data_IF_995346473924
#
_entry.id   IF_995346473924
#
_cell.length_a   1.000
_cell.length_b   1.000
_cell.length_c   1.000
_cell.angle_alpha   90.00
_cell.angle_beta   90.00
_cell.angle_gamma   90.00
#
_symmetry.space_group_name_H-M   'P 1'
#
loop_
_entity.id
_entity.type
_entity.pdbx_description
1 polymer ?
#
# COMPACT_ATOMS: atom_id res chain seq x y z
N UNK A 1 -5.28 -25.99 11.62
CA UNK A 1 -5.60 -24.78 10.58
C UNK A 1 -5.42 -23.26 10.45
N UNK A 2 -4.48 -22.59 10.02
CA UNK A 2 -4.67 -21.37 9.97
C UNK A 2 -6.13 -20.25 10.20
N UNK A 3 -6.54 -19.28 10.89
CA UNK A 3 -7.67 -18.93 10.59
C UNK A 3 -7.53 -18.24 9.50
N UNK A 4 -8.34 -18.21 8.76
CA UNK A 4 -8.99 -17.17 7.75
C UNK A 4 -9.00 -15.77 8.01
N UNK A 5 -8.27 -15.04 7.48
CA UNK A 5 -8.56 -13.55 7.79
C UNK A 5 -9.88 -13.10 6.99
N UNK A 6 -11.14 -12.32 7.37
CA UNK A 6 -11.65 -11.94 6.85
C UNK A 6 -12.20 -10.16 6.65
N UNK A 7 -12.54 -10.02 5.95
CA UNK A 7 -12.28 -8.25 5.86
C UNK A 7 -13.89 -7.75 5.60
N UNK A 8 -14.68 -7.97 5.88
CA UNK A 8 -16.26 -7.65 6.38
C UNK A 8 -16.55 -6.84 4.45
N UNK A 9 -16.09 -7.45 3.53
CA UNK A 9 -16.04 -5.97 2.53
C UNK A 9 -17.71 -6.97 1.57
N UNK A 10 -18.49 -6.12 1.30
CA UNK A 10 -19.69 -6.59 0.56
C UNK A 10 -19.53 -7.42 -0.65
N UNK A 11 -19.72 -8.27 -0.85
CA UNK A 11 -19.75 -9.53 -1.62
C UNK A 11 -19.78 -8.45 -3.38
N UNK A 12 -20.36 -7.73 -3.26
CA UNK A 12 -20.47 -7.01 -4.73
C UNK A 12 -19.52 -6.32 -5.26
N UNK A 13 -18.24 -6.13 -4.41
CA UNK A 13 -17.12 -5.51 -4.64
C UNK A 13 -16.18 -7.07 -5.72
N UNK A 14 -17.00 -8.06 -5.51
CA UNK A 14 -16.55 -9.64 -6.57
C UNK A 14 -14.66 -9.25 -6.20
N UNK A 15 -14.25 -9.17 -5.38
CA UNK A 15 -12.79 -9.66 -4.76
C UNK A 15 -12.74 -10.89 -3.33
N UNK A 16 -11.77 -11.65 -3.53
CA UNK A 16 -11.25 -11.99 -2.68
C UNK A 16 -10.57 -11.56 -1.49
N UNK A 17 -11.22 -12.31 -0.01
CA UNK A 17 -10.71 -11.69 1.23
C UNK A 17 -8.95 -12.36 1.20
N UNK A 18 -8.73 -13.13 -0.01
CA UNK A 18 -7.19 -13.26 0.17
C UNK A 18 -6.30 -12.21 -0.70
N UNK A 19 -7.31 -11.64 -1.78
CA UNK A 19 -6.63 -10.64 -2.59
C UNK A 19 -6.17 -9.36 -1.65
N UNK A 20 -7.40 -9.27 -0.89
CA UNK A 20 -7.47 -7.93 0.04
C UNK A 20 -5.96 -8.49 1.08
N UNK A 21 -5.45 -9.66 1.22
CA UNK A 21 -4.80 -10.22 2.23
C UNK A 21 -2.98 -9.80 1.48
N UNK A 22 -3.53 -10.68 0.32
CA UNK A 22 -2.07 -10.04 -0.60
C UNK A 22 -1.40 -8.56 -0.67
N UNK A 23 -2.91 -7.59 -0.82
CA UNK A 23 -2.57 -5.84 -1.13
C UNK A 23 -1.91 -5.47 0.41
N UNK A 24 -2.73 -5.74 1.52
CA UNK A 24 -2.09 -5.45 2.49
C UNK A 24 -1.50 -5.46 3.42
N UNK A 25 -0.69 -7.39 3.28
CA UNK A 25 0.46 -7.81 3.64
C UNK A 25 1.96 -6.68 2.91
N UNK A 26 1.46 -6.60 1.39
CA UNK A 26 2.96 -5.88 0.65
C UNK A 26 3.03 -4.61 1.39
N UNK A 27 1.95 -4.00 1.62
CA UNK A 27 2.33 -2.61 2.15
C UNK A 27 2.76 -2.81 3.93
N UNK A 28 2.16 -3.44 4.59
CA UNK A 28 2.74 -3.40 5.65
C UNK A 28 3.69 -3.98 5.43
N UNK A 29 4.50 -4.97 5.19
CA UNK A 29 5.63 -5.02 4.43
C UNK A 29 6.54 -4.12 4.25
N UNK A 30 6.42 -3.36 3.42
CA UNK A 30 7.13 -2.40 3.18
C UNK A 30 7.25 -1.12 4.56
N UNK A 31 6.22 -0.86 4.82
CA UNK A 31 6.08 -0.17 5.86
C UNK A 31 7.16 -0.54 7.19
N UNK A 32 7.06 -1.82 7.47
CA UNK A 32 7.52 -2.55 8.29
C UNK A 32 9.08 -2.22 7.87
N UNK A 33 9.13 -2.37 6.70
CA UNK A 33 10.70 -2.57 6.29
C UNK A 33 11.62 -1.25 6.69
N UNK A 34 10.83 -0.23 6.22
CA UNK A 34 10.99 1.30 6.72
C UNK A 34 11.01 1.61 7.98
N UNK A 35 10.19 1.19 8.77
CA UNK A 35 10.21 1.20 10.41
C UNK A 35 11.82 0.92 10.73
N UNK A 36 12.15 -0.58 10.71
CA UNK A 36 13.27 -0.87 11.07
C UNK A 36 14.56 -0.34 10.13
N UNK A 37 14.51 0.31 9.26
CA UNK A 37 15.84 0.79 8.75
C UNK A 37 16.19 -0.64 7.93
N UNK A 38 15.51 -1.24 7.35
CA UNK A 38 15.85 -2.17 6.64
C UNK A 38 16.35 -2.11 4.93
N UNK A 39 17.49 -2.53 4.26
CA UNK A 39 17.33 -2.52 2.76
C UNK A 39 15.68 -2.71 2.04
N UNK A 40 15.49 -1.69 1.26
CA UNK A 40 14.74 -2.16 0.25
C UNK A 40 15.59 -2.67 -1.05
N UNK A 41 15.32 -4.05 -1.82
CA UNK A 41 15.82 -3.73 -3.57
C UNK A 41 15.35 -3.58 -4.42
N UNK A 42 16.40 -2.28 -5.25
CA UNK A 42 16.24 -2.49 -6.53
C UNK A 42 17.34 -2.90 -7.62
N UNK A 43 17.11 -3.42 -8.15
CA UNK A 43 18.48 -4.08 -9.58
C UNK A 43 19.25 -3.32 -9.90
N UNK A 44 18.95 -1.92 -9.90
CA UNK A 44 19.67 -1.23 -10.97
C UNK A 44 20.42 -0.19 -9.87
N UNK A 45 20.36 0.22 -8.64
CA UNK A 45 20.76 0.98 -7.77
C UNK A 45 21.48 0.26 -6.35
N UNK A 46 20.90 -0.91 -6.72
CA UNK A 46 21.46 -1.70 -4.88
C UNK A 46 20.66 -1.38 -4.06
N UNK A 47 20.87 -1.96 -2.90
CA UNK A 47 20.39 -1.70 -1.82
C UNK A 47 20.07 -0.12 -1.69
N UNK A 48 18.88 -0.15 -1.06
CA UNK A 48 18.86 1.44 -0.26
C UNK A 48 17.93 1.33 0.91
N UNK A 49 18.63 1.73 1.77
CA UNK A 49 17.98 1.76 3.05
C UNK A 49 17.30 2.84 3.24
N UNK A 50 16.01 2.93 3.81
CA UNK A 50 14.94 3.52 4.34
C UNK A 50 14.86 3.54 6.09
N UNK A 51 14.41 4.67 6.66
CA UNK A 51 14.37 4.71 7.83
C UNK A 51 15.56 4.65 8.70
N UNK A 52 15.54 4.11 9.78
CA UNK A 52 14.11 3.75 10.64
C UNK A 52 13.10 4.86 10.85
N UNK A 53 11.67 4.79 11.19
CA UNK A 53 10.93 5.20 11.14
C UNK A 53 10.37 4.87 12.65
N UNK A 54 10.01 6.14 13.46
CA UNK A 54 9.07 6.04 14.49
C UNK A 54 7.83 5.98 13.88
N UNK A 55 6.63 6.01 14.76
CA UNK A 55 5.30 6.78 14.25
C UNK A 55 4.68 5.71 13.41
N UNK A 56 5.54 4.64 12.67
CA UNK A 56 4.99 3.40 11.82
C UNK A 56 3.62 3.25 11.92
N UNK A 57 2.71 3.24 11.58
CA UNK A 57 1.48 2.48 11.87
C UNK A 57 1.40 1.72 10.84
N UNK A 58 0.54 0.25 11.29
CA UNK A 58 0.03 -0.29 10.59
C UNK A 58 -1.17 -0.03 9.83
N UNK A 59 -1.28 -0.36 8.55
CA UNK A 59 -2.84 0.26 7.89
C UNK A 59 -3.79 -1.09 7.89
N UNK A 60 -4.87 -1.00 8.21
CA UNK A 60 -6.37 -1.59 7.84
C UNK A 60 -6.79 -1.46 6.41
N UNK A 61 -7.41 -2.32 5.98
CA UNK A 61 -8.07 -2.53 5.01
C UNK A 61 -9.71 -1.39 5.01
N UNK A 62 -9.75 -0.89 3.69
CA UNK A 62 -11.26 -0.40 3.90
C UNK A 62 -11.73 -0.17 2.93
N UNK A 63 -13.18 -1.01 3.06
CA UNK A 63 -13.82 -1.59 1.89
C UNK A 63 -14.45 -0.21 0.72
N UNK A 64 -14.82 1.08 1.46
CA UNK A 64 -15.15 1.90 0.67
C UNK A 64 -13.89 2.73 -0.12
N UNK A 65 -12.89 2.71 0.35
CA UNK A 65 -11.43 2.80 -0.58
C UNK A 65 -11.69 1.82 -1.80
N UNK A 66 -11.55 0.79 -1.56
CA UNK A 66 -11.49 -0.74 -2.32
C UNK A 66 -12.56 -0.46 -3.29
N UNK A 67 -13.96 0.43 -3.18
CA UNK A 67 -14.88 0.58 -3.90
C UNK A 67 -14.63 1.39 -4.94
N UNK A 68 -13.76 2.33 -4.17
CA UNK A 68 -13.08 3.72 -5.18
C UNK A 68 -12.42 2.98 -5.76
N UNK A 69 -11.21 2.37 -5.80
CA UNK A 69 -10.35 1.66 -6.65
C UNK A 69 -10.76 0.87 -7.38
N UNK A 70 -11.83 -0.18 -7.04
CA UNK A 70 -12.99 -1.11 -8.02
C UNK A 70 -13.44 -0.09 -9.77
N UNK A 71 -14.08 1.56 -8.91
CA UNK A 71 -14.62 2.44 -9.85
C UNK A 71 -14.39 2.37 -10.84
N UNK A 72 -12.81 2.98 -10.86
CA UNK A 72 -11.73 3.72 -11.25
C UNK A 72 -11.16 2.40 -12.53
N UNK A 73 -11.01 1.17 -12.24
CA UNK A 73 -10.39 -0.18 -13.40
C UNK A 73 -11.78 -0.35 -14.22
N UNK A 74 -12.63 -0.50 -13.36
CA UNK A 74 -14.31 -1.24 -13.96
C UNK A 74 -14.07 -0.66 -15.10
N UNK A 75 -13.93 0.33 -15.90
CA UNK A 75 -14.38 0.58 -17.66
C UNK A 75 -13.29 -0.06 -18.59
N UNK A 76 -11.90 -0.97 -17.97
CA UNK A 76 -10.96 -1.36 -19.08
C UNK A 76 -10.22 -0.02 -19.88
N UNK A 77 -10.55 1.23 -20.23
CA UNK A 77 -10.32 1.72 -21.33
C UNK A 77 -9.24 2.24 -20.91
N UNK A 78 -8.51 3.11 -21.89
CA UNK A 78 -7.31 4.03 -21.80
C UNK A 78 -7.83 5.07 -22.57
N UNK A 79 -7.43 6.43 -21.90
CA UNK A 79 -7.04 6.40 -20.07
C UNK A 79 -8.50 5.83 -19.61
N UNK A 80 -7.83 5.37 -18.18
CA UNK A 80 -8.97 4.91 -17.29
C UNK A 80 -9.50 6.31 -16.39
N UNK A 81 -10.70 6.49 -15.92
CA UNK A 81 -11.26 7.63 -15.35
C UNK A 81 -10.84 7.66 -13.72
N UNK A 82 -9.51 8.39 -13.78
CA UNK A 82 -8.54 8.30 -12.59
C UNK A 82 -9.60 9.31 -11.89
N UNK A 83 -9.43 9.81 -10.65
CA UNK A 83 -9.94 10.81 -9.95
C UNK A 83 -8.90 11.42 -9.43
N UNK A 84 -8.20 12.41 -9.50
CA UNK A 84 -7.01 13.30 -9.52
C UNK A 84 -6.84 13.61 -8.17
N UNK A 85 -8.16 13.24 -7.57
CA UNK A 85 -8.25 14.11 -5.71
C UNK A 85 -7.81 13.10 -4.91
N UNK A 86 -7.59 11.79 -5.64
CA UNK A 86 -7.40 10.79 -4.48
C UNK A 86 -5.70 10.43 -4.16
N UNK A 87 -5.06 10.68 -3.74
CA UNK A 87 -4.25 9.35 -3.06
C UNK A 87 -4.37 8.30 -3.90
N UNK A 88 -3.28 7.86 -4.79
CA UNK A 88 -3.52 6.71 -5.65
C UNK A 88 -2.36 6.13 -6.22
N UNK A 89 -2.40 4.54 -6.11
CA UNK A 89 -1.29 3.80 -7.01
C UNK A 89 -2.03 2.59 -8.20
N UNK A 90 -1.54 3.25 -9.41
CA UNK A 90 -2.02 2.31 -10.46
C UNK A 90 -0.95 1.53 -11.31
N UNK A 91 -1.45 0.45 -11.67
CA UNK A 91 -0.16 -0.44 -12.25
C UNK A 91 -1.01 -1.51 -13.25
N UNK A 92 -0.02 -1.53 -14.27
CA UNK A 92 -0.73 -2.70 -15.51
C UNK A 92 0.31 -3.95 -15.71
N UNK A 93 -0.50 -5.20 -15.72
CA UNK A 93 0.60 -6.12 -15.78
C UNK A 93 0.00 -6.51 -16.94
N UNK A 94 0.85 -7.05 -18.27
CA UNK A 94 0.39 -7.03 -19.62
C UNK A 94 0.88 -8.84 -20.59
N UNK A 95 1.36 -9.53 -19.08
CA UNK A 95 1.41 -11.21 -19.22
C UNK A 95 0.55 -11.67 -18.91
N UNK A 96 -0.17 -12.41 -19.21
CA UNK A 96 -1.40 -13.04 -20.03
C UNK A 96 -1.22 -14.52 -19.49
N UNK A 97 -0.11 -15.08 -19.10
CA UNK A 97 0.21 -16.69 -18.88
C UNK A 97 0.30 -16.63 -17.63
N UNK A 98 0.56 -15.92 -16.28
CA UNK A 98 0.99 -15.75 -15.33
C UNK A 98 -0.17 -16.05 -14.37
N UNK A 99 -0.41 -16.91 -13.44
CA UNK A 99 -1.19 -16.93 -12.24
C UNK A 99 -1.33 -15.79 -11.45
N UNK A 100 -2.75 -15.72 -11.58
CA UNK A 100 -3.71 -14.34 -10.86
C UNK A 100 -2.81 -14.28 -9.60
N UNK A 101 -2.59 -15.18 -8.76
CA UNK A 101 -1.89 -14.76 -7.58
C UNK A 101 -0.63 -14.21 -7.63
N UNK A 102 0.29 -14.98 -8.52
CA UNK A 102 1.11 -14.11 -8.84
C UNK A 102 1.28 -12.83 -9.29
N UNK A 103 0.47 -12.63 -10.02
CA UNK A 103 0.30 -11.51 -10.40
C UNK A 103 0.22 -10.43 -9.11
N UNK A 104 -0.68 -10.44 -8.46
CA UNK A 104 -1.07 -9.58 -7.46
C UNK A 104 0.13 -9.33 -6.07
N UNK A 105 1.01 -10.56 -6.07
CA UNK A 105 2.18 -10.56 -5.32
C UNK A 105 3.49 -9.48 -6.44
N UNK A 106 3.46 -10.19 -7.32
CA UNK A 106 4.87 -9.07 -8.13
C UNK A 106 4.65 -7.81 -8.61
N UNK A 107 2.86 -7.33 -8.93
CA UNK A 107 2.67 -5.96 -9.86
C UNK A 107 2.66 -4.93 -9.03
N UNK A 108 2.12 -4.99 -7.32
CA UNK A 108 2.88 -4.04 -6.94
C UNK A 108 4.17 -3.66 -6.41
N UNK A 109 5.10 -4.49 -6.77
CA UNK A 109 6.34 -4.31 -7.01
C UNK A 109 6.99 -3.21 -8.07
N UNK A 110 6.17 -3.01 -9.28
CA UNK A 110 5.83 -1.81 -9.70
C UNK A 110 5.84 -0.42 -9.50
N UNK A 111 5.18 -0.23 -7.76
CA UNK A 111 5.69 1.21 -7.25
C UNK A 111 6.38 0.94 -6.26
N UNK A 112 7.25 0.20 -5.65
CA UNK A 112 8.49 0.50 -5.37
C UNK A 112 9.44 0.71 -6.12
N UNK A 113 9.95 -0.43 -6.90
CA UNK A 113 11.65 -0.54 -7.42
C UNK A 113 11.73 0.59 -8.17
N UNK A 114 11.38 1.31 -9.44
CA UNK A 114 11.36 2.66 -9.66
C UNK A 114 11.27 3.85 -8.55
N UNK A 115 10.36 4.32 -7.94
CA UNK A 115 10.12 4.69 -6.92
C UNK A 115 11.85 4.93 -6.30
N UNK A 116 12.64 4.01 -5.64
CA UNK A 116 13.39 3.90 -5.15
C UNK A 116 14.96 4.18 -6.16
N UNK A 117 14.73 4.35 -7.06
CA UNK A 117 15.72 4.43 -8.25
C UNK A 117 15.59 6.12 -8.31
N UNK A 118 14.61 6.80 -8.00
CA UNK A 118 14.30 8.39 -8.14
C UNK A 118 14.68 8.80 -6.69
N UNK A 119 14.34 8.04 -5.74
CA UNK A 119 14.68 8.43 -4.50
C UNK A 119 15.92 8.91 -4.34
N UNK A 120 16.88 8.14 -4.78
CA UNK A 120 18.53 7.64 -4.56
C UNK A 120 19.28 9.15 -4.99
N UNK A 121 19.67 9.36 -3.66
CA UNK A 121 20.45 11.18 -3.84
C UNK A 121 19.69 12.11 -3.34
N UNK A 122 18.11 11.72 -2.82
CA UNK A 122 17.21 12.91 -2.39
C UNK A 122 17.52 12.84 -0.83
N UNK A 123 16.01 13.64 -0.06
CA UNK A 123 16.08 13.77 1.35
C UNK A 123 14.99 12.11 1.24
N UNK A 124 15.53 11.36 1.40
CA UNK A 124 14.69 10.09 1.43
C UNK A 124 13.35 10.23 2.56
N UNK A 125 13.68 10.93 3.29
CA UNK A 125 12.29 10.89 4.09
C UNK A 125 11.14 11.93 3.57
N UNK A 126 11.34 12.61 2.57
CA UNK A 126 10.49 13.40 2.27
C UNK A 126 9.89 13.38 0.91
N UNK A 127 8.95 13.39 0.11
CA UNK A 127 8.56 13.67 -1.13
C UNK A 127 8.73 14.58 -1.77
N UNK A 128 10.37 14.42 -2.19
CA UNK A 128 11.04 15.52 -3.01
C UNK A 128 10.78 15.10 -4.79
N UNK A 129 10.53 14.25 -5.34
CA UNK A 129 10.47 13.61 -6.70
C UNK A 129 8.79 13.34 -6.67
N UNK A 130 8.43 13.36 -7.80
CA UNK A 130 7.13 12.91 -8.02
C UNK A 130 7.11 11.44 -8.61
N UNK A 131 8.13 11.44 -9.51
CA UNK A 131 8.17 9.53 -9.04
C UNK A 131 8.20 8.94 -8.57
N UNK A 132 8.37 9.68 -7.37
CA UNK A 132 8.56 8.62 -5.83
C UNK A 132 7.14 8.37 -5.29
N UNK A 133 6.37 8.94 -5.61
CA UNK A 133 4.78 9.05 -5.60
C UNK A 133 4.61 7.53 -5.38
N UNK A 134 4.71 6.57 -6.11
CA UNK A 134 4.23 5.43 -5.25
C UNK A 134 4.45 4.81 -4.26
N UNK A 135 5.92 4.83 -4.18
CA UNK A 135 6.66 4.30 -2.38
C UNK A 135 6.00 5.33 -1.16
N UNK A 136 5.88 6.67 -2.03
CA UNK A 136 5.61 7.76 -0.84
C UNK A 136 4.05 7.39 -0.37
N UNK A 137 3.37 7.17 -1.09
CA UNK A 137 1.84 6.48 -0.42
C UNK A 137 1.65 5.43 -0.11
N UNK A 138 2.42 4.30 -0.28
CA UNK A 138 2.47 3.66 0.32
C UNK A 138 3.23 3.75 1.91
N UNK A 139 4.18 4.23 1.86
CA UNK A 139 4.72 4.85 3.47
C UNK A 139 4.50 6.07 4.08
N UNK A 140 3.68 7.16 3.41
CA UNK A 140 2.54 7.95 4.40
C UNK A 140 2.55 7.37 5.54
N UNK A 141 3.11 7.81 6.50
CA UNK A 141 2.86 7.67 7.85
C UNK A 141 1.63 8.37 8.26
N UNK A 142 1.49 9.51 7.97
CA UNK A 142 -0.10 9.94 8.20
C UNK A 142 -1.43 9.10 7.95
N UNK A 143 -0.75 8.05 6.64
CA UNK A 143 -2.13 7.14 6.22
C UNK A 143 -2.04 5.89 7.02
N UNK A 144 -3.68 5.71 7.44
CA UNK A 144 -3.84 4.10 8.33
C UNK A 144 -4.77 3.41 7.82
N UNK A 145 -5.04 3.82 6.43
CA UNK A 145 -6.35 2.79 5.63
C UNK A 145 -5.73 2.84 4.20
N UNK A 146 -6.22 1.64 3.61
CA UNK A 146 -6.06 1.37 2.14
C UNK A 146 -7.09 0.57 2.11
N UNK A 147 -7.64 0.56 0.21
CA UNK A 147 -8.32 -0.21 -0.07
C UNK A 147 -7.73 -0.49 -2.00
N UNK A 148 -7.49 -1.56 -2.27
CA UNK A 148 -7.43 -2.05 -3.12
C UNK A 148 -8.16 -2.83 -4.57
N UNK A 149 -8.56 -2.70 -5.72
CA UNK A 149 -8.81 -3.70 -6.05
C UNK A 149 -7.81 -4.48 -7.57
N UNK A 150 -8.31 -5.00 -8.40
CA UNK A 150 -7.41 -5.24 -9.56
C UNK A 150 -8.90 -6.34 -10.39
N UNK A 151 -8.64 -6.10 -11.57
CA UNK A 151 -9.74 -6.36 -13.08
C UNK A 151 -8.36 -6.86 -14.23
N UNK A 152 -9.48 -7.81 -14.55
CA UNK A 152 -8.43 -8.70 -15.77
C UNK A 152 -9.43 -7.91 -17.13
N UNK A 153 -8.50 -7.64 -17.83
CA UNK A 153 -9.20 -6.24 -19.22
C UNK A 153 -8.40 -6.67 -20.77
N UNK A 154 -9.66 -8.31 -20.93
CA UNK A 154 -9.48 -8.82 -22.00
C UNK A 154 -9.25 -8.21 -23.16
N UNK A 155 -9.52 -7.24 -23.62
CA UNK A 155 -9.23 -6.35 -24.88
C UNK A 155 -8.47 -5.67 -24.74
N UNK A 156 -7.42 -5.55 -23.83
CA UNK A 156 -6.51 -4.64 -23.28
C UNK A 156 -5.36 -5.75 -23.09
N UNK A 157 -5.28 -7.72 -23.07
CA UNK A 157 -4.25 -8.23 -22.81
C UNK A 157 -4.00 -7.60 -21.65
N UNK A 158 -4.45 -7.33 -20.40
CA UNK A 158 -3.78 -7.07 -19.44
C UNK A 158 -4.33 -7.00 -17.90
N UNK A 159 -3.52 -6.84 -16.75
CA UNK A 159 -4.48 -6.51 -15.70
C UNK A 159 -4.19 -5.44 -15.05
N UNK A 160 -4.82 -4.95 -14.23
CA UNK A 160 -4.82 -3.61 -13.82
C UNK A 160 -5.38 -3.57 -12.40
N UNK A 161 -4.43 -3.22 -11.46
CA UNK A 161 -4.52 -2.74 -10.18
C UNK A 161 -4.71 -1.63 -9.64
N UNK A 162 -5.79 -1.45 -9.17
CA UNK A 162 -5.85 0.14 -8.33
C UNK A 162 -5.42 0.01 -6.75
N UNK A 163 -5.02 0.79 -5.93
CA UNK A 163 -4.82 1.07 -4.53
C UNK A 163 -5.60 2.63 -4.32
N UNK A 164 -6.15 2.40 -3.21
CA UNK A 164 -6.96 4.11 -2.78
C UNK A 164 -6.66 4.22 -1.75
N UNK A 165 -5.81 5.28 -1.01
CA UNK A 165 -5.13 5.78 0.24
C UNK A 165 -6.46 6.54 0.72
N UNK A 166 -6.06 6.38 2.40
CA UNK A 166 -7.12 7.04 3.04
C UNK A 166 -6.61 8.95 3.20
N UNK A 167 -5.23 8.67 3.23
CA UNK A 167 -4.69 10.33 3.49
C UNK A 167 -5.31 11.29 1.94
N UNK A 168 -4.92 12.14 2.19
CA UNK A 168 -4.63 13.13 1.27
C UNK A 168 -3.86 13.53 0.32
N UNK A 169 -3.45 13.72 -0.87
CA UNK A 169 -2.18 13.15 -1.62
C UNK A 169 -1.29 14.39 -1.05
N UNK A 170 -0.11 13.74 -1.27
CA UNK A 170 1.18 14.30 -0.17
C UNK A 170 1.47 15.50 -1.23
N UNK A 171 1.90 16.63 -0.37
CA UNK A 171 2.48 17.92 -0.92
C UNK A 171 3.94 17.76 -0.89
N UNK A 172 4.26 18.61 -2.41
CA UNK A 172 6.15 18.48 -2.33
C UNK A 172 6.43 19.00 -1.09
N UNK A 173 7.95 17.88 -0.88
CA UNK A 173 8.80 18.13 0.40
C UNK A 173 7.71 17.68 1.52
N UNK A 174 6.58 17.33 1.71
CA UNK A 174 5.94 17.00 2.80
C UNK A 174 6.96 15.70 3.34
N UNK A 175 6.88 15.20 4.47
CA UNK A 175 7.54 14.48 5.33
C UNK A 175 6.75 12.99 4.78
N UNK A 176 7.10 12.28 4.38
CA UNK A 176 6.26 10.71 4.00
C UNK A 176 6.54 9.80 4.78
N UNK A 177 7.51 9.97 6.06
CA UNK A 177 8.05 8.87 7.59
C UNK A 177 8.88 10.06 8.19
N UNK A 178 8.25 9.83 9.77
CA UNK A 178 8.96 10.68 11.19
C UNK A 178 10.29 9.63 11.14
N UNK A 179 11.73 10.02 10.49
CA UNK A 179 12.55 9.34 11.53
C UNK A 179 12.86 9.26 12.95
N UNK A 180 13.15 7.91 13.68
CA UNK A 180 12.98 7.98 15.00
C UNK A 180 13.36 6.51 15.05
N UNK A 181 13.01 5.73 16.23
CA UNK A 181 13.17 4.84 17.01
C UNK A 181 12.28 3.96 16.33
N UNK A 182 12.25 2.48 15.57
CA UNK A 182 11.23 1.42 15.73
C UNK A 182 10.84 1.57 17.11
N UNK A 183 8.63 1.14 16.87
CA UNK A 183 8.29 1.12 17.89
C UNK A 183 7.96 2.16 18.75
N UNK A 184 8.77 3.22 18.51
CA UNK A 184 7.96 4.67 19.30
C UNK A 184 6.91 5.01 18.72
N UNK A 185 6.02 5.11 19.62
CA UNK A 185 4.39 4.75 19.21
C UNK A 185 3.75 5.93 19.59
N UNK A 186 3.18 7.16 19.30
CA UNK A 186 3.33 8.15 20.54
C UNK A 186 2.11 9.43 19.82
N UNK A 187 2.07 8.98 18.37
CA UNK A 187 0.94 9.78 17.72
C UNK A 187 -0.41 9.46 18.40
N UNK A 188 -0.57 8.17 18.48
CA UNK A 188 -2.54 8.29 19.19
C UNK A 188 -2.02 7.68 20.64
N UNK A 189 -3.57 7.61 20.80
CA UNK A 189 -3.32 7.27 22.67
C UNK A 189 -4.28 5.83 22.56
N UNK A 190 -3.24 4.92 23.35
CA UNK A 190 -3.28 3.51 23.34
C UNK A 190 -2.37 2.45 22.53
N UNK A 191 -1.52 3.45 21.81
CA UNK A 191 -0.72 2.75 20.88
C UNK A 191 0.40 1.35 21.68
N UNK A 192 0.51 0.45 21.01
CA UNK A 192 1.36 -0.37 20.98
C UNK A 192 2.18 -0.34 19.47
N UNK A 193 3.35 -1.39 20.10
CA UNK A 193 4.30 -2.13 18.98
C UNK A 193 3.67 -3.23 18.97
N UNK A 194 3.76 -3.66 17.31
CA UNK A 194 4.06 -5.56 17.40
C UNK A 194 3.81 -5.73 15.76
N UNK A 195 5.40 -6.36 16.04
CA UNK A 195 5.85 -6.62 14.75
C UNK A 195 6.60 -5.80 13.83
N UNK A 196 6.78 -4.93 14.49
CA UNK A 196 7.64 -3.78 14.17
C UNK A 196 6.98 -2.40 13.56
N UNK A 197 5.95 -2.53 13.58
CA UNK A 197 4.86 -1.29 13.62
C UNK A 197 3.84 -1.28 15.07
N UNK A 198 3.81 0.28 14.72
CA UNK A 198 2.47 0.72 16.06
C UNK A 198 1.47 0.21 14.81
N UNK A 199 0.52 0.42 16.35
CA UNK A 199 -0.70 0.03 16.15
C UNK A 199 -1.86 0.52 17.36
N UNK A 200 -3.43 0.52 17.28
CA UNK A 200 -3.86 1.11 18.51
C UNK A 200 -4.83 -0.29 18.93
N UNK A 201 -4.79 -0.07 20.11
CA UNK A 201 -5.80 -0.94 20.37
C UNK A 201 -7.09 -0.83 20.03
N UNK A 202 -7.81 0.27 19.62
CA UNK A 202 -9.54 0.46 18.80
C UNK A 202 -9.22 -0.01 17.51
N UNK A 203 -7.96 0.15 16.53
CA UNK A 203 -8.01 -0.29 15.60
C UNK A 203 -8.12 -1.67 15.17
N UNK A 204 -7.19 -2.44 16.43
CA UNK A 204 -6.90 -3.97 16.45
C UNK A 204 -8.28 -4.87 16.77
N UNK A 205 -9.16 -3.58 17.99
CA UNK A 205 -10.27 -4.42 18.08
C UNK A 205 -11.48 -4.83 17.14
N UNK A 206 -11.29 -3.28 16.48
CA UNK A 206 -12.34 -3.98 15.01
C UNK A 206 -11.82 -4.71 14.08
N UNK A 207 -10.62 -5.57 14.13
CA UNK A 207 -9.97 -6.47 13.19
C UNK A 207 -10.51 -7.89 13.55
N UNK A 208 -10.55 -7.69 15.12
CA UNK A 208 -10.75 -8.64 15.23
C UNK A 208 -12.52 -9.46 15.46
N UNK A 209 -13.23 -8.05 15.34
CA UNK A 209 -15.02 -7.56 15.31
C UNK A 209 -15.34 -8.74 13.88
N UNK A 210 -14.53 -8.65 12.84
CA UNK A 210 -14.85 -9.38 11.43
C UNK A 210 -14.08 -11.16 11.67
N UNK A 211 -13.90 -11.90 12.15
CA UNK A 211 -13.62 -12.87 12.87
C UNK A 211 -14.21 -13.68 13.63
N UNK A 212 -15.64 -13.32 13.62
CA UNK A 212 -16.51 -14.57 14.61
C UNK A 212 -17.23 -15.39 13.30
#
# INVERSE_FOLDING_TARGET
MPKQVRFCCPKTLGQSDNARQIFLDFHNDIRRNIALGKSLVNFRTGQIVLGPAQNMYKLDWDCELEQKAAQQIAPCTVPLPIDPSLAQNIARWYDAISAEEDVLRQVQWSWVTPSLRFMNGTALDRFAVQWAEPLANIANWKNQKVGCAYKMCPALHNMVVSCVYGSQKLSPNEVIWEKGNTCKCNTHPDSFCCDSLCDTRAASSLRHQCGC
#
